data_IF_105549938950
#
_entry.id   IF_105549938950
#
_cell.length_a   1.000
_cell.length_b   1.000
_cell.length_c   1.000
_cell.angle_alpha   90.00
_cell.angle_beta   90.00
_cell.angle_gamma   90.00
#
_symmetry.space_group_name_H-M   'P 1'
#
loop_
_entity.id
_entity.type
_entity.pdbx_description
1 polymer ?
#
# COMPACT_ATOMS: atom_id res chain seq x y z
N UNK A 1 -3.74 20.39 -3.27
CA UNK A 1 -5.26 19.10 -2.78
C UNK A 1 -6.15 19.31 -3.70
N UNK A 2 -6.57 20.60 -3.64
CA UNK A 2 -7.55 21.12 -4.66
C UNK A 2 -7.79 20.72 -6.06
N UNK A 3 -6.52 20.68 -7.01
CA UNK A 3 -6.53 19.77 -8.24
C UNK A 3 -7.37 18.47 -7.89
N UNK A 4 -6.59 17.49 -6.65
CA UNK A 4 -7.00 16.21 -7.31
C UNK A 4 -8.67 16.01 -6.30
N UNK A 5 -9.37 16.91 -5.36
CA UNK A 5 -10.76 16.80 -5.35
C UNK A 5 -11.24 17.58 -6.06
N UNK A 6 -10.71 18.20 -7.15
CA UNK A 6 -11.82 18.63 -8.82
C UNK A 6 -11.86 17.23 -9.62
N UNK A 7 -10.82 16.44 -9.73
CA UNK A 7 -10.91 15.33 -10.73
C UNK A 7 -12.08 14.42 -9.86
N UNK A 8 -12.39 14.78 -9.06
CA UNK A 8 -13.20 13.53 -7.98
C UNK A 8 -12.54 12.21 -8.20
N UNK A 9 -13.16 10.99 -7.97
CA UNK A 9 -12.92 9.87 -8.49
C UNK A 9 -11.58 9.36 -8.53
N UNK A 10 -11.34 9.78 -9.91
CA UNK A 10 -10.09 10.10 -10.77
C UNK A 10 -8.46 10.44 -10.07
N UNK A 11 -9.00 11.79 -9.11
CA UNK A 11 -8.02 12.72 -8.31
C UNK A 11 -7.82 11.15 -6.85
N UNK A 12 -8.67 11.01 -6.54
CA UNK A 12 -8.65 9.76 -5.64
C UNK A 12 -8.05 8.19 -5.56
N UNK A 13 -7.93 8.04 -6.83
CA UNK A 13 -7.19 6.95 -8.23
C UNK A 13 -5.60 7.51 -7.50
N UNK A 14 -5.22 8.46 -8.37
CA UNK A 14 -3.78 9.08 -8.73
C UNK A 14 -3.57 9.02 -7.65
N UNK A 15 -4.05 9.84 -6.23
CA UNK A 15 -3.82 10.59 -5.00
C UNK A 15 -3.59 8.61 -3.96
N UNK A 16 -4.34 8.20 -4.31
CA UNK A 16 -3.96 6.97 -3.57
C UNK A 16 -2.93 6.24 -4.24
N UNK A 17 -2.32 5.94 -5.11
CA UNK A 17 -2.04 5.38 -6.20
C UNK A 17 -0.46 5.64 -5.32
N UNK A 18 -0.50 7.31 -5.55
CA UNK A 18 1.09 7.88 -5.18
C UNK A 18 1.13 7.44 -3.86
N UNK A 19 0.57 8.03 -3.11
CA UNK A 19 0.44 7.50 -1.70
C UNK A 19 1.06 6.06 -1.69
N UNK A 20 0.78 5.50 -1.99
CA UNK A 20 1.06 4.37 -2.01
C UNK A 20 2.56 3.51 -2.78
N UNK A 21 3.03 4.84 -3.60
CA UNK A 21 4.44 4.43 -3.65
C UNK A 21 5.37 5.68 -2.74
N UNK A 22 6.58 6.30 -2.89
CA UNK A 22 7.87 6.46 -2.18
C UNK A 22 7.38 8.04 -1.27
N UNK A 23 6.42 8.46 -2.81
CA UNK A 23 5.58 9.82 -2.24
C UNK A 23 4.59 10.06 -0.91
N UNK A 24 4.92 10.99 -0.11
CA UNK A 24 4.18 11.30 0.78
C UNK A 24 2.91 12.05 0.30
N UNK A 25 2.15 11.32 -0.01
CA UNK A 25 0.45 12.01 -0.29
C UNK A 25 -0.58 11.24 0.83
N UNK A 26 -1.53 12.45 1.01
CA UNK A 26 -2.78 12.27 1.90
C UNK A 26 -4.19 11.81 1.29
N UNK A 27 -4.10 10.62 0.84
CA UNK A 27 -5.30 9.87 0.44
C UNK A 27 -6.05 9.99 1.14
N UNK A 28 -6.31 10.17 2.61
CA UNK A 28 -7.23 9.81 3.19
C UNK A 28 -7.76 11.47 3.18
N UNK A 29 -7.46 12.38 3.06
CA UNK A 29 -7.66 14.00 2.42
C UNK A 29 -9.03 13.88 1.59
N UNK A 30 -8.44 13.09 0.70
CA UNK A 30 -8.99 13.33 -0.72
C UNK A 30 -10.46 12.13 -0.31
N UNK A 31 -10.37 11.00 0.02
CA UNK A 31 -11.41 10.22 0.13
C UNK A 31 -12.50 11.47 1.21
N UNK A 32 -12.25 11.50 2.68
CA UNK A 32 -13.09 12.47 3.26
C UNK A 32 -13.63 13.81 2.81
N UNK A 33 -13.06 14.30 2.11
CA UNK A 33 -13.27 15.40 0.90
C UNK A 33 -14.96 14.91 0.07
N UNK A 34 -14.51 13.96 -0.53
CA UNK A 34 -15.45 13.12 -1.88
C UNK A 34 -16.61 12.63 -1.25
N UNK A 35 -16.50 12.05 0.44
CA UNK A 35 -17.36 11.33 1.30
C UNK A 35 -18.09 12.71 1.50
N UNK A 36 -18.14 13.94 2.17
CA UNK A 36 -18.52 14.43 2.35
C UNK A 36 -18.90 15.29 1.35
N UNK A 37 -19.06 15.24 0.14
CA UNK A 37 -19.63 16.18 -1.05
C UNK A 37 -20.44 14.56 -1.68
N UNK A 38 -21.12 13.74 -0.90
CA UNK A 38 -22.18 12.90 -0.76
C UNK A 38 -21.41 11.92 -2.14
N UNK A 39 -20.72 11.96 -2.19
CA UNK A 39 -20.20 10.77 -3.73
C UNK A 39 -20.29 9.09 -2.91
N UNK A 40 -20.48 8.22 -3.55
CA UNK A 40 -21.07 6.83 -3.01
C UNK A 40 -19.66 6.05 -2.66
N UNK A 41 -19.58 5.87 -1.02
CA UNK A 41 -18.85 5.20 -0.31
C UNK A 41 -17.97 4.25 -1.08
N UNK A 42 -18.87 3.54 -1.27
CA UNK A 42 -18.24 1.91 -1.95
C UNK A 42 -17.53 2.26 -2.76
N UNK A 43 -17.67 3.13 -3.94
CA UNK A 43 -17.26 3.06 -5.33
C UNK A 43 -15.71 4.15 -4.39
N UNK A 44 -15.86 4.92 -3.96
CA UNK A 44 -14.56 5.73 -3.29
C UNK A 44 -13.59 4.50 -2.85
N UNK A 45 -14.01 3.68 -1.41
CA UNK A 45 -12.97 2.90 -0.39
C UNK A 45 -12.45 1.98 -2.04
N UNK A 46 -13.30 1.61 -2.97
CA UNK A 46 -12.78 0.55 -3.97
C UNK A 46 -11.97 0.90 -5.04
N UNK A 47 -11.97 2.56 -5.40
CA UNK A 47 -11.21 2.92 -5.91
C UNK A 47 -9.97 3.52 -5.02
N UNK A 48 -9.84 3.97 -4.26
CA UNK A 48 -8.48 4.21 -3.26
C UNK A 48 -7.61 2.66 -2.54
N UNK A 49 -8.93 1.86 -2.47
CA UNK A 49 -8.04 0.56 -2.60
C UNK A 49 -7.59 -0.16 -3.82
N UNK A 50 -7.65 0.32 -5.02
CA UNK A 50 -7.85 -0.17 -6.39
C UNK A 50 -6.34 0.74 -6.72
N UNK A 51 -5.96 1.90 -6.22
CA UNK A 51 -5.01 2.84 -6.77
C UNK A 51 -3.94 2.72 -5.62
N UNK A 52 -4.24 2.39 -4.32
CA UNK A 52 -3.17 1.89 -3.57
C UNK A 52 -2.60 0.78 -3.67
N UNK A 53 -2.91 -0.24 -3.83
CA UNK A 53 -2.85 -1.75 -3.96
C UNK A 53 -2.01 -1.54 -5.76
N UNK A 54 -2.33 -0.99 -6.24
CA UNK A 54 -1.06 -0.73 -7.47
C UNK A 54 0.27 -0.35 -7.08
N UNK A 55 -0.04 0.86 -6.59
CA UNK A 55 1.01 1.68 -6.24
C UNK A 55 1.99 0.65 -5.64
N UNK A 56 1.94 0.25 -4.43
CA UNK A 56 2.52 -0.88 -3.69
C UNK A 56 3.04 -2.10 -5.00
N UNK A 57 2.33 -2.63 -5.52
CA UNK A 57 2.92 -3.30 -6.50
C UNK A 57 4.07 -3.11 -7.72
N UNK A 58 4.28 -1.56 -7.80
CA UNK A 58 5.34 -0.81 -7.87
C UNK A 58 6.76 -1.02 -6.85
N UNK A 59 6.33 -0.55 -5.94
CA UNK A 59 7.43 -0.76 -5.31
C UNK A 59 7.53 -2.21 -4.69
N UNK A 60 7.05 -3.25 -4.75
CA UNK A 60 7.23 -4.71 -4.48
C UNK A 60 8.02 -5.18 -6.03
N UNK A 61 7.86 -4.66 -7.46
CA UNK A 61 8.10 -5.06 -8.59
C UNK A 61 9.68 -4.25 -8.80
N UNK A 62 9.75 -3.04 -7.92
CA UNK A 62 10.93 -2.48 -7.61
C UNK A 62 11.80 -3.03 -6.85
N UNK A 63 11.45 -3.61 -5.84
CA UNK A 63 12.04 -4.65 -4.97
C UNK A 63 12.39 -6.05 -5.59
N UNK A 64 11.73 -6.56 -6.35
CA UNK A 64 12.01 -7.89 -6.85
C UNK A 64 12.92 -8.08 -7.93
N UNK A 65 12.89 -6.55 -8.79
CA UNK A 65 13.77 -6.34 -9.92
C UNK A 65 15.40 -6.30 -8.99
N UNK A 66 14.95 -5.46 -8.09
CA UNK A 66 16.38 -5.10 -7.26
C UNK A 66 16.72 -5.84 -6.76
N UNK A 67 16.19 -7.16 -6.25
CA UNK A 67 16.81 -7.55 -5.32
C UNK A 67 18.19 -8.46 -4.65
N UNK A 68 18.63 -7.91 -6.14
CA UNK A 68 20.37 -8.34 -6.17
C UNK A 68 20.84 -7.45 -5.38
N UNK A 69 20.80 -6.19 -6.07
CA UNK A 69 21.06 -4.73 -5.83
C UNK A 69 20.69 -4.99 -3.97
N UNK A 70 19.54 -4.76 -3.29
CA UNK A 70 19.23 -4.75 -2.33
C UNK A 70 20.09 -5.84 -1.26
N UNK A 71 20.20 -7.31 -1.87
CA UNK A 71 21.17 -8.02 -1.02
C UNK A 71 22.81 -7.73 -0.92
N UNK A 72 23.37 -7.43 -2.32
CA UNK A 72 24.46 -6.95 -1.96
C UNK A 72 25.26 -5.59 -1.46
N UNK A 73 24.48 -4.62 -1.66
CA UNK A 73 24.61 -3.02 -1.67
C UNK A 73 23.85 -2.39 -0.49
N UNK A 74 22.92 -2.85 0.23
CA UNK A 74 22.05 -2.24 0.89
C UNK A 74 22.23 -3.27 2.65
N UNK A 75 21.58 -4.66 2.17
CA UNK A 75 22.13 -5.47 3.34
C UNK A 75 22.88 -5.76 3.34
N UNK A 76 24.21 -6.01 2.60
CA UNK A 76 25.52 -6.66 2.42
C UNK A 76 25.34 -7.88 3.18
N UNK A 77 24.46 -8.82 3.04
CA UNK A 77 24.34 -9.91 3.52
C UNK A 77 24.87 -11.36 2.40
N UNK A 78 25.63 -12.26 3.14
CA UNK A 78 25.38 -13.42 2.44
C UNK A 78 24.78 -14.33 1.64
N UNK A 79 24.26 -15.00 0.55
CA UNK A 79 23.36 -16.03 0.20
C UNK A 79 23.11 -17.00 1.52
N UNK A 80 23.21 -17.62 2.29
CA UNK A 80 23.21 -17.76 2.96
C UNK A 80 21.80 -17.02 4.77
N UNK A 81 22.63 -15.90 4.68
CA UNK A 81 21.51 -15.30 5.52
C UNK A 81 20.66 -14.71 4.82
N UNK A 82 20.71 -14.31 3.12
CA UNK A 82 19.36 -13.90 2.73
C UNK A 82 18.47 -14.99 2.35
N UNK A 83 18.44 -16.06 2.35
CA UNK A 83 17.72 -17.42 2.62
C UNK A 83 16.91 -17.38 4.06
N UNK A 84 18.10 -17.37 4.85
CA UNK A 84 17.40 -17.19 6.46
C UNK A 84 16.43 -15.91 6.48
N UNK A 85 16.75 -14.90 5.92
CA UNK A 85 15.92 -13.38 5.96
C UNK A 85 14.61 -13.66 5.33
N UNK A 86 14.52 -14.50 4.03
CA UNK A 86 13.85 -14.75 3.18
C UNK A 86 12.44 -15.89 4.10
N UNK A 87 13.16 -16.91 4.69
CA UNK A 87 12.72 -17.52 5.57
C UNK A 87 12.06 -17.25 6.83
N UNK A 88 12.44 -16.27 7.21
CA UNK A 88 12.06 -15.76 8.69
C UNK A 88 10.66 -14.92 8.18
N UNK A 89 11.11 -14.12 7.20
CA UNK A 89 9.96 -12.73 6.63
C UNK A 89 8.67 -13.68 6.45
N UNK A 90 8.69 -14.81 5.22
CA UNK A 90 7.41 -15.64 4.92
C UNK A 90 6.84 -16.73 6.13
N UNK A 91 7.80 -16.25 7.29
CA UNK A 91 7.27 -16.96 8.72
C UNK A 91 6.61 -16.35 9.55
N UNK A 92 6.87 -15.39 9.83
CA UNK A 92 6.85 -13.70 10.70
C UNK A 92 6.38 -12.29 9.96
N UNK A 93 7.06 -12.19 8.89
CA UNK A 93 7.29 -10.47 8.15
C UNK A 93 6.00 -10.89 7.72
N UNK A 94 5.58 -12.17 7.03
CA UNK A 94 4.49 -11.84 6.00
C UNK A 94 3.53 -11.41 6.14
N UNK A 95 2.89 -11.30 8.04
CA UNK A 95 1.95 -10.76 8.10
C UNK A 95 1.70 -9.13 8.45
N UNK A 96 3.15 -8.77 8.73
CA UNK A 96 3.26 -7.08 8.92
C UNK A 96 2.85 -6.65 7.28
N UNK A 97 2.64 -7.04 6.36
CA UNK A 97 1.96 -6.87 4.99
C UNK A 97 0.46 -6.21 5.33
N UNK A 98 -0.13 -6.89 5.99
CA UNK A 98 -1.71 -6.28 6.69
C UNK A 98 -1.08 -4.94 7.10
N UNK A 99 -0.10 -4.39 7.90
CA UNK A 99 0.47 -2.70 8.04
C UNK A 99 0.80 -1.94 6.97
N UNK A 100 0.56 -2.68 5.55
CA UNK A 100 1.37 -1.53 4.29
C UNK A 100 0.61 -0.39 4.50
N UNK A 101 -0.40 -0.20 4.66
CA UNK A 101 -1.01 0.41 5.68
C UNK A 101 -0.09 2.30 5.84
N UNK A 102 0.36 1.43 6.93
CA UNK A 102 1.21 2.69 7.86
C UNK A 102 1.93 3.45 7.07
N UNK A 103 1.75 4.64 7.30
CA UNK A 103 2.96 6.20 6.81
C UNK A 103 4.23 5.39 7.15
N UNK A 104 4.94 6.02 6.50
CA UNK A 104 6.70 5.66 6.32
C UNK A 104 6.94 4.30 6.82
N UNK A 105 6.33 2.88 6.74
CA UNK A 105 6.64 1.95 6.99
C UNK A 105 6.12 1.19 6.47
N UNK A 106 5.36 1.55 5.17
CA UNK A 106 4.32 0.94 4.63
C UNK A 106 5.25 0.53 3.40
N UNK A 107 5.84 1.93 2.53
CA UNK A 107 6.49 1.32 1.14
C UNK A 107 7.76 0.48 1.31
N UNK A 108 8.66 0.90 2.22
CA UNK A 108 9.76 -0.06 2.40
C UNK A 108 9.49 -1.35 3.13
N UNK A 109 8.50 -1.84 3.54
CA UNK A 109 7.83 -3.45 3.55
C UNK A 109 7.33 -4.09 2.20
N UNK A 110 6.31 -2.96 1.50
CA UNK A 110 5.99 -3.80 0.08
C UNK A 110 7.45 -3.75 -0.63
N UNK A 111 8.85 -2.67 -0.84
CA UNK A 111 9.72 -3.21 -1.27
C UNK A 111 10.00 -4.25 -0.77
N UNK A 112 10.69 -4.46 0.22
CA UNK A 112 11.70 -5.62 0.99
C UNK A 112 10.58 -6.83 0.83
N UNK A 113 9.07 -6.94 0.64
CA UNK A 113 8.53 -7.95 0.32
C UNK A 113 8.67 -8.81 -1.55
N UNK A 114 8.80 -7.45 -2.21
CA UNK A 114 9.71 -7.55 -3.48
C UNK A 114 10.94 -8.26 -3.27
N UNK A 115 11.67 -7.65 -2.78
CA UNK A 115 13.45 -7.85 -2.71
C UNK A 115 13.44 -9.37 -2.07
N UNK A 116 12.72 -9.87 -1.29
CA UNK A 116 12.73 -11.22 -0.83
C UNK A 116 12.20 -12.28 -2.13
N UNK A 117 11.51 -11.76 -2.83
CA UNK A 117 10.60 -12.40 -3.41
C UNK A 117 9.26 -13.57 -2.72
N UNK A 118 8.31 -12.79 -2.10
CA UNK A 118 7.52 -13.12 -1.54
C UNK A 118 6.09 -13.45 -2.46
N UNK A 119 5.48 -14.61 -2.14
CA UNK A 119 5.06 -14.81 -3.34
C UNK A 119 3.67 -13.84 -3.35
N UNK A 120 3.07 -13.62 -4.65
CA UNK A 120 2.36 -12.36 -5.55
C UNK A 120 1.16 -12.50 -4.42
N UNK A 121 0.43 -13.79 -5.07
CA UNK A 121 -0.65 -13.96 -4.45
C UNK A 121 -0.95 -13.19 -2.88
N UNK A 122 -0.08 -13.94 -2.39
CA UNK A 122 -0.40 -13.69 -0.42
C UNK A 122 0.22 -11.96 -0.37
N UNK A 123 1.44 -11.79 -0.67
CA UNK A 123 1.40 -10.15 -1.44
C UNK A 123 -0.13 -9.33 -1.30
N UNK A 124 -0.99 -9.37 -2.16
CA UNK A 124 -1.81 -8.87 -3.14
C UNK A 124 -3.25 -9.08 -1.72
N UNK A 125 -3.15 -10.19 -1.46
CA UNK A 125 -4.26 -10.51 -0.17
C UNK A 125 -3.87 -9.57 0.66
N UNK A 126 -3.21 -9.96 1.27
CA UNK A 126 -2.77 -9.18 2.76
C UNK A 126 -2.52 -7.49 2.80
N UNK A 127 -1.90 -6.83 1.45
CA UNK A 127 -1.89 -5.86 0.94
C UNK A 127 -3.01 -5.48 1.08
N UNK A 128 -4.15 -5.95 0.24
CA UNK A 128 -5.38 -5.33 -0.65
C UNK A 128 -6.32 -5.76 1.05
N UNK A 129 -6.11 -6.42 1.94
CA UNK A 129 -6.99 -6.60 3.39
C UNK A 129 -6.61 -5.13 4.48
N UNK A 130 -5.43 -4.96 4.39
CA UNK A 130 -4.85 -4.00 5.16
C UNK A 130 -5.35 -2.67 4.44
N UNK A 131 -5.07 -2.32 3.47
CA UNK A 131 -5.50 -1.00 2.92
C UNK A 131 -7.22 -0.84 2.37
N UNK A 132 -7.91 -1.58 2.27
CA UNK A 132 -9.07 -2.01 2.26
C UNK A 132 -9.90 -1.53 3.36
N UNK A 133 -9.31 -2.22 4.67
CA UNK A 133 -9.41 -1.87 6.34
C UNK A 133 -9.10 -0.71 6.26
N UNK A 134 -7.91 0.20 6.53
CA UNK A 134 -7.52 1.28 6.24
C UNK A 134 -9.05 2.19 5.77
N UNK A 135 -9.01 2.15 4.73
CA UNK A 135 -10.19 3.09 4.00
C UNK A 135 -11.44 2.57 3.80
N UNK A 136 -11.77 1.70 4.77
CA UNK A 136 -13.44 1.90 5.41
C UNK A 136 -13.33 2.27 7.18
N UNK A 137 -12.30 1.59 7.59
CA UNK A 137 -12.12 2.66 8.99
C UNK A 137 -11.78 3.95 8.52
N UNK A 138 -11.29 4.90 7.69
CA UNK A 138 -11.83 6.24 7.15
C UNK A 138 -12.89 6.97 7.00
N UNK A 139 -13.82 5.83 6.26
CA UNK A 139 -15.06 6.08 5.55
C UNK A 139 -16.17 5.87 6.60
N UNK A 140 -16.24 4.89 7.69
CA UNK A 140 -16.61 4.23 8.71
C UNK A 140 -16.50 5.67 9.92
N UNK A 141 -15.55 6.40 10.02
CA UNK A 141 -15.12 7.35 10.98
C UNK A 141 -15.96 8.65 10.33
N UNK A 142 -15.86 8.93 8.93
CA UNK A 142 -16.65 10.06 8.54
C UNK A 142 -18.07 9.94 8.25
N UNK A 143 -18.11 9.10 7.58
CA UNK A 143 -19.89 8.72 7.59
C UNK A 143 -20.61 7.57 9.12
N UNK A 144 -20.28 8.23 9.92
CA UNK A 144 -20.92 6.79 11.00
C UNK A 144 -22.26 6.52 10.82
N UNK A 145 -23.26 7.46 10.29
CA UNK A 145 -24.70 6.93 9.90
C UNK A 145 -24.88 6.75 8.46
N UNK A 146 -24.16 6.63 7.45
CA UNK A 146 -24.31 6.23 6.39
C UNK A 146 -23.64 5.97 5.43
N UNK A 147 -23.04 4.79 6.03
CA UNK A 147 -22.19 3.69 5.26
C UNK A 147 -23.33 2.46 4.80
#
# INVERSE_FOLDING_TARGET
MDFFTELGVLGLFVSSFLAATILPMGSEVILVALLLSEVNPVILVVVATIGNVLGSLVNYGIGFLGGTFLQRRVLKVSEAEFEKLEQRFRKLGVWSLLFAWVPIVGDPLTLIAGGLRINILLFLLLVTLGKFGRYLAVAYVTLPNGF
#
